data_IF_032492668716
#
_entry.id   IF_032492668716
#
_cell.length_a   1.000
_cell.length_b   1.000
_cell.length_c   1.000
_cell.angle_alpha   90.00
_cell.angle_beta   90.00
_cell.angle_gamma   90.00
#
_symmetry.space_group_name_H-M   'P 1'
#
loop_
_entity.id
_entity.type
_entity.pdbx_description
1 polymer ?
#
# COMPACT_ATOMS: atom_id res chain seq x y z
N UNK A 1 -36.87 29.19 -22.77
CA UNK A 1 -35.75 28.64 -21.76
C UNK A 1 -36.97 28.20 -20.42
N UNK A 2 -37.47 27.00 -20.28
CA UNK A 2 -38.28 26.61 -19.35
C UNK A 2 -37.39 25.65 -18.32
N UNK A 3 -37.21 26.80 -17.28
CA UNK A 3 -36.56 25.74 -15.93
C UNK A 3 -37.28 25.09 -15.06
N UNK A 4 -37.06 23.82 -15.08
CA UNK A 4 -37.96 22.92 -14.56
C UNK A 4 -37.62 22.89 -13.16
N UNK A 5 -38.03 23.65 -12.52
CA UNK A 5 -37.93 23.25 -10.93
C UNK A 5 -38.32 21.74 -10.97
N UNK A 6 -36.91 21.01 -10.42
CA UNK A 6 -36.55 19.79 -10.16
C UNK A 6 -37.56 19.66 -8.64
N UNK A 7 -38.35 19.22 -8.39
CA UNK A 7 -38.79 19.25 -6.81
C UNK A 7 -38.05 17.99 -6.34
N UNK A 8 -37.15 18.19 -5.09
CA UNK A 8 -36.43 17.28 -4.93
C UNK A 8 -37.65 16.34 -3.56
N UNK A 9 -37.50 15.37 -3.60
CA UNK A 9 -38.28 14.16 -2.49
C UNK A 9 -37.57 14.60 -1.21
N UNK A 10 -38.86 14.36 -0.13
CA UNK A 10 -38.02 14.35 0.97
C UNK A 10 -37.46 13.48 1.82
N UNK A 11 -37.21 11.97 0.90
CA UNK A 11 -35.78 11.55 1.47
C UNK A 11 -35.01 11.84 0.56
N UNK A 12 -34.85 11.93 -0.58
CA UNK A 12 -33.51 13.00 -1.21
C UNK A 12 -32.70 14.29 -0.31
N UNK A 13 -33.45 15.08 0.39
CA UNK A 13 -33.25 16.15 0.92
C UNK A 13 -33.03 16.06 2.06
N UNK A 14 -33.76 14.57 3.02
CA UNK A 14 -33.05 14.34 4.52
C UNK A 14 -32.42 13.60 4.76
N UNK A 15 -31.80 12.64 3.37
CA UNK A 15 -31.24 11.61 3.80
C UNK A 15 -29.84 11.91 2.95
N UNK A 16 -30.05 12.22 1.84
CA UNK A 16 -28.36 12.77 1.46
C UNK A 16 -28.57 14.04 1.17
N UNK A 17 -28.54 15.20 1.97
CA UNK A 17 -28.00 16.86 2.02
C UNK A 17 -27.03 16.65 0.30
N UNK A 18 -27.11 17.29 -0.20
CA UNK A 18 -26.57 18.03 -1.42
C UNK A 18 -25.30 18.32 -0.65
N UNK A 19 -24.12 17.20 -1.24
CA UNK A 19 -22.92 17.68 -0.92
C UNK A 19 -22.68 19.17 -1.68
N UNK A 20 -22.28 20.07 -0.88
CA UNK A 20 -21.69 21.46 -1.65
C UNK A 20 -20.35 21.34 -1.58
N UNK A 21 -20.32 21.54 -3.10
CA UNK A 21 -19.48 21.46 -4.03
C UNK A 21 -17.69 21.76 -2.89
N UNK A 22 -16.82 20.89 -2.60
CA UNK A 22 -16.03 21.57 -1.80
C UNK A 22 -14.97 22.47 -2.38
N UNK A 23 -14.79 23.48 -1.04
CA UNK A 23 -14.06 24.61 -1.22
C UNK A 23 -12.77 24.60 -2.47
N UNK A 24 -12.51 25.65 -2.91
CA UNK A 24 -11.58 25.23 -4.00
C UNK A 24 -9.89 25.35 -3.02
N UNK A 25 -9.91 25.77 -2.14
CA UNK A 25 -8.73 25.53 -0.92
C UNK A 25 -8.68 24.48 -0.98
N UNK A 26 -9.40 23.03 -0.65
CA UNK A 26 -9.58 21.87 -0.57
C UNK A 26 -8.49 21.58 -1.67
N UNK A 27 -8.99 21.55 -2.61
CA UNK A 27 -8.03 21.01 -4.25
C UNK A 27 -6.64 21.58 -4.18
N UNK A 28 -6.55 22.65 -4.17
CA UNK A 28 -5.53 23.75 -4.33
C UNK A 28 -4.22 22.78 -2.97
N UNK A 29 -4.69 22.40 -1.58
CA UNK A 29 -3.92 22.09 -1.08
C UNK A 29 -3.32 20.39 -1.57
N UNK A 30 -4.76 19.78 -1.72
CA UNK A 30 -4.60 18.45 -1.96
C UNK A 30 -3.28 18.76 -3.53
N UNK A 31 -3.54 19.42 -4.49
CA UNK A 31 -2.52 19.30 -5.63
C UNK A 31 -1.63 19.79 -4.87
N UNK A 32 -0.96 20.86 -4.07
CA UNK A 32 0.44 21.54 -4.04
C UNK A 32 0.94 20.17 -3.05
N UNK A 33 0.49 19.73 -1.99
CA UNK A 33 0.63 18.19 -1.09
C UNK A 33 1.53 17.34 -2.48
N UNK A 34 0.90 16.87 -3.18
CA UNK A 34 1.17 16.06 -4.16
C UNK A 34 2.35 16.42 -5.18
N UNK A 35 2.23 17.95 -5.62
CA UNK A 35 3.13 18.34 -6.39
C UNK A 35 4.61 18.60 -5.75
N UNK A 36 4.24 18.48 -4.12
CA UNK A 36 5.28 18.40 -2.88
C UNK A 36 5.77 17.02 -3.05
N UNK A 37 5.63 15.76 -2.67
CA UNK A 37 5.78 14.90 -2.60
C UNK A 37 5.95 14.11 -4.61
N UNK A 38 5.73 14.86 -5.09
CA UNK A 38 6.46 14.38 -6.54
C UNK A 38 7.83 14.97 -6.38
N UNK A 39 7.62 16.66 -6.72
CA UNK A 39 9.30 17.01 -6.78
C UNK A 39 10.03 16.67 -5.66
N UNK A 40 9.90 15.86 -4.17
CA UNK A 40 10.49 15.50 -3.84
C UNK A 40 11.75 14.13 -4.01
N UNK A 41 10.08 13.17 -4.36
CA UNK A 41 10.35 11.85 -4.33
C UNK A 41 10.33 11.28 -6.18
N UNK A 42 9.74 11.98 -6.67
CA UNK A 42 9.34 11.39 -8.55
C UNK A 42 10.90 12.08 -8.90
N UNK A 43 10.96 13.35 -8.93
CA UNK A 43 12.05 14.14 -9.53
C UNK A 43 13.15 13.56 -9.12
N UNK A 44 13.58 13.40 -8.01
CA UNK A 44 14.69 12.69 -7.58
C UNK A 44 15.37 11.59 -7.88
N UNK A 45 14.51 10.60 -8.63
CA UNK A 45 14.61 8.94 -8.28
C UNK A 45 15.77 8.92 -9.09
N UNK A 46 16.19 9.33 -10.19
CA UNK A 46 17.30 9.40 -11.05
C UNK A 46 18.55 9.72 -10.08
N UNK A 47 18.85 10.05 -9.34
CA UNK A 47 20.12 10.56 -8.33
C UNK A 47 20.35 9.39 -7.80
N UNK A 48 21.87 8.91 -7.72
CA UNK A 48 22.43 8.33 -7.59
C UNK A 48 22.49 6.38 -7.87
N UNK A 49 23.60 6.15 -7.52
CA UNK A 49 23.34 4.35 -7.91
C UNK A 49 22.48 3.96 -7.14
N UNK A 50 21.92 2.58 -7.43
CA UNK A 50 21.84 1.50 -6.62
C UNK A 50 22.86 0.99 -5.46
N UNK A 51 22.24 1.71 -4.32
CA UNK A 51 23.29 1.49 -3.10
C UNK A 51 23.23 0.06 -2.41
N UNK A 52 21.92 -0.14 -1.98
CA UNK A 52 21.92 -1.43 -0.96
C UNK A 52 21.89 -2.53 -2.15
N UNK A 53 22.38 -4.10 -1.46
CA UNK A 53 22.04 -5.44 -1.89
C UNK A 53 20.82 -5.38 -2.22
N UNK A 54 19.81 -5.17 -1.48
CA UNK A 54 18.37 -5.21 -1.66
C UNK A 54 17.61 -4.86 -2.81
N UNK A 55 18.17 -3.38 -2.95
CA UNK A 55 18.12 -2.18 -4.23
C UNK A 55 18.14 -3.00 -5.39
N UNK A 56 19.50 -3.80 -5.52
CA UNK A 56 20.34 -4.30 -6.55
C UNK A 56 19.26 -6.17 -7.04
N UNK A 57 18.90 -6.30 -5.93
CA UNK A 57 18.35 -7.77 -6.35
C UNK A 57 16.91 -7.78 -6.67
N UNK A 58 16.11 -6.21 -6.27
CA UNK A 58 15.03 -6.39 -7.08
C UNK A 58 14.73 -5.87 -8.54
N UNK A 59 15.92 -4.68 -8.65
CA UNK A 59 15.93 -4.27 -10.01
C UNK A 59 16.26 -5.41 -10.96
N UNK A 60 17.61 -5.80 -10.53
CA UNK A 60 18.03 -7.18 -11.24
C UNK A 60 17.45 -7.94 -11.65
N UNK A 61 16.29 -8.54 -10.27
CA UNK A 61 15.51 -9.99 -10.84
C UNK A 61 14.41 -9.27 -11.69
N UNK A 62 13.67 -7.68 -11.32
CA UNK A 62 13.05 -7.64 -12.73
C UNK A 62 13.40 -7.44 -13.83
N UNK A 63 14.65 -6.69 -13.96
CA UNK A 63 15.62 -6.85 -15.70
C UNK A 63 15.49 -8.64 -16.00
N UNK A 64 16.02 -9.39 -15.17
CA UNK A 64 16.07 -10.55 -15.41
C UNK A 64 14.28 -11.29 -15.95
N UNK A 65 13.64 -10.64 -15.69
CA UNK A 65 12.15 -11.21 -15.81
C UNK A 65 11.89 -10.38 -17.09
N UNK A 66 12.51 -9.42 -17.58
CA UNK A 66 12.17 -8.51 -19.03
C UNK A 66 13.13 -9.55 -19.78
N UNK A 67 14.07 -9.57 -19.71
CA UNK A 67 15.22 -10.03 -20.99
C UNK A 67 14.96 -11.73 -20.59
N UNK A 68 14.08 -12.39 -20.05
CA UNK A 68 14.10 -14.12 -19.87
C UNK A 68 12.44 -14.15 -20.65
N UNK A 69 11.59 -12.82 -20.88
CA UNK A 69 10.04 -13.13 -20.42
C UNK A 69 9.01 -13.71 -19.49
N UNK A 70 9.76 -14.04 -18.77
CA UNK A 70 9.10 -14.88 -17.77
C UNK A 70 9.03 -14.10 -16.59
N UNK A 71 7.24 -13.37 -16.72
CA UNK A 71 7.18 -12.15 -15.64
C UNK A 71 6.28 -13.14 -14.15
N UNK A 72 6.47 -14.77 -14.19
CA UNK A 72 6.05 -15.51 -12.95
C UNK A 72 7.20 -15.88 -12.55
N UNK A 73 8.54 -16.24 -12.37
CA UNK A 73 9.53 -16.55 -11.71
C UNK A 73 10.46 -15.17 -12.04
N UNK A 74 10.63 -14.63 -10.30
CA UNK A 74 11.89 -13.79 -10.12
C UNK A 74 12.36 -14.77 -10.19
N UNK A 75 13.97 -14.16 -10.71
CA UNK A 75 15.24 -14.61 -10.77
C UNK A 75 16.84 -13.63 -10.46
N UNK A 76 17.68 -14.13 -9.44
CA UNK A 76 18.58 -13.55 -9.66
C UNK A 76 19.78 -14.03 -10.03
N UNK A 77 20.64 -13.59 -10.78
CA UNK A 77 21.75 -14.31 -11.74
C UNK A 77 21.20 -15.60 -11.85
N UNK A 78 20.26 -16.04 -12.91
CA UNK A 78 19.91 -17.46 -12.59
C UNK A 78 18.78 -18.01 -11.14
N UNK A 79 19.09 -17.50 -10.29
CA UNK A 79 18.88 -17.89 -9.11
C UNK A 79 17.31 -17.98 -8.77
N UNK A 80 16.20 -18.72 -8.60
CA UNK A 80 14.89 -18.69 -8.47
C UNK A 80 14.68 -17.87 -6.83
N UNK A 81 13.79 -16.95 -7.14
CA UNK A 81 14.02 -15.82 -6.01
C UNK A 81 12.59 -15.91 -5.09
N UNK A 82 12.21 -16.86 -4.61
CA UNK A 82 10.23 -17.19 -4.04
C UNK A 82 10.23 -16.14 -2.58
N UNK A 83 11.09 -15.74 -2.35
CA UNK A 83 11.46 -15.07 -0.86
C UNK A 83 9.59 -13.95 -0.94
N UNK A 84 9.90 -13.16 -1.90
CA UNK A 84 8.50 -12.52 -2.18
C UNK A 84 7.59 -12.51 -3.30
N UNK A 85 6.37 -12.01 -2.98
CA UNK A 85 5.49 -12.37 -3.98
C UNK A 85 5.69 -11.30 -5.38
N UNK A 86 5.41 -11.14 -6.35
CA UNK A 86 5.96 -11.06 -7.66
C UNK A 86 5.24 -9.41 -7.78
N UNK A 87 4.12 -9.00 -7.18
CA UNK A 87 3.79 -6.93 -7.84
C UNK A 87 4.82 -6.48 -7.65
N UNK A 88 5.74 -6.41 -6.85
CA UNK A 88 6.49 -5.28 -7.24
C UNK A 88 7.86 -5.22 -7.93
N UNK A 89 8.02 -6.55 -8.56
CA UNK A 89 8.66 -6.76 -9.82
C UNK A 89 7.99 -6.47 -11.00
N UNK A 90 6.48 -7.00 -11.32
CA UNK A 90 5.28 -6.22 -12.21
C UNK A 90 5.37 -5.09 -12.35
N UNK A 91 5.61 -4.18 -11.53
CA UNK A 91 5.28 -2.72 -11.18
C UNK A 91 6.51 -1.90 -11.61
N UNK A 92 7.82 -2.27 -11.27
CA UNK A 92 9.14 -2.06 -12.14
C UNK A 92 9.24 -2.92 -13.05
N UNK A 93 8.89 -3.62 -13.69
CA UNK A 93 8.87 -4.21 -15.04
C UNK A 93 7.89 -3.55 -16.00
N UNK A 94 6.86 -3.08 -15.70
CA UNK A 94 6.22 -1.90 -16.67
C UNK A 94 6.66 -0.46 -16.46
N UNK A 95 7.26 -0.02 -15.42
CA UNK A 95 8.57 1.29 -15.38
C UNK A 95 9.67 0.91 -16.82
N UNK A 96 9.90 -0.01 -16.69
CA UNK A 96 11.24 -0.63 -17.31
C UNK A 96 10.80 -0.37 -18.88
N UNK A 97 9.65 -0.90 -19.11
CA UNK A 97 9.16 -1.18 -20.37
C UNK A 97 8.80 0.29 -20.86
N UNK A 98 8.28 1.44 -20.39
CA UNK A 98 8.31 2.85 -20.75
C UNK A 98 9.51 3.31 -20.52
N UNK A 99 10.00 3.45 -19.54
CA UNK A 99 11.51 4.41 -19.73
C UNK A 99 13.17 3.71 -20.07
N UNK A 100 12.67 2.45 -20.30
CA UNK A 100 13.86 1.73 -20.36
C UNK A 100 14.58 0.98 -18.71
N UNK A 101 15.57 0.12 -18.91
CA UNK A 101 16.14 -0.44 -17.89
C UNK A 101 17.41 1.05 -17.46
N UNK A 102 16.79 1.24 -16.33
CA UNK A 102 18.01 2.07 -15.22
C UNK A 102 17.36 2.45 -14.07
N UNK A 103 18.21 3.21 -13.67
CA UNK A 103 17.83 2.94 -11.95
C UNK A 103 16.50 4.41 -11.60
N UNK A 104 16.44 4.70 -12.26
CA UNK A 104 15.08 5.72 -12.31
C UNK A 104 14.04 4.63 -12.50
N UNK A 105 14.03 4.10 -13.22
CA UNK A 105 12.91 3.46 -13.59
C UNK A 105 12.73 1.96 -12.56
N UNK A 106 13.83 1.95 -11.82
CA UNK A 106 13.94 0.52 -11.19
C UNK A 106 12.89 1.69 -9.70
N UNK A 107 13.35 2.48 -9.34
CA UNK A 107 12.80 3.39 -7.73
C UNK A 107 11.34 4.11 -8.47
N UNK A 108 11.19 4.54 -9.93
CA UNK A 108 9.94 4.99 -9.97
C UNK A 108 8.67 4.61 -9.05
N UNK A 109 8.27 3.12 -8.90
CA UNK A 109 7.30 2.58 -8.98
C UNK A 109 7.00 2.93 -7.00
N UNK A 110 8.12 2.80 -6.62
CA UNK A 110 8.75 3.10 -5.07
C UNK A 110 7.82 4.55 -5.06
N UNK A 111 8.53 5.61 -5.56
CA UNK A 111 8.34 7.24 -5.08
C UNK A 111 6.86 7.05 -5.32
N UNK A 112 5.98 6.86 -6.77
CA UNK A 112 4.85 7.02 -6.94
C UNK A 112 3.97 6.64 -5.65
N UNK A 113 4.55 5.05 -5.15
CA UNK A 113 3.60 4.77 -3.66
C UNK A 113 3.60 5.56 -2.95
N UNK A 114 4.90 6.28 -2.56
CA UNK A 114 4.90 7.36 -1.25
C UNK A 114 4.16 8.37 -1.70
N UNK A 115 3.89 9.18 -2.89
CA UNK A 115 3.11 10.11 -3.14
C UNK A 115 1.77 9.73 -2.85
N UNK A 116 1.42 8.70 -3.67
CA UNK A 116 -0.35 7.94 -3.16
C UNK A 116 -0.32 7.40 -1.93
N UNK A 117 0.22 7.20 -1.03
CA UNK A 117 0.59 7.19 0.42
C UNK A 117 -0.24 8.75 0.52
N UNK A 118 0.88 9.41 0.54
CA UNK A 118 0.33 11.14 1.15
C UNK A 118 -0.71 11.40 0.73
N UNK A 119 -1.10 11.08 -0.51
CA UNK A 119 -2.83 12.07 -1.20
C UNK A 119 -3.48 10.76 -0.21
N UNK A 120 -3.41 9.77 0.14
CA UNK A 120 -4.57 8.58 0.89
C UNK A 120 -4.22 9.24 2.24
N UNK A 121 -3.62 9.92 2.81
CA UNK A 121 -2.84 10.29 4.44
C UNK A 121 -4.18 11.64 4.22
N UNK A 122 -3.79 12.39 3.19
CA UNK A 122 -4.68 13.92 3.38
C UNK A 122 -6.16 13.37 3.12
N UNK A 123 -6.05 12.21 1.97
CA UNK A 123 -7.83 11.97 2.28
C UNK A 123 -8.07 11.39 3.27
N UNK A 124 -7.60 10.56 4.14
CA UNK A 124 -8.15 10.06 5.51
C UNK A 124 -8.29 10.86 6.64
N UNK A 125 -7.30 11.92 6.27
CA UNK A 125 -7.34 12.75 7.83
C UNK A 125 -8.74 13.91 7.58
N UNK A 126 -8.87 14.17 6.11
CA UNK A 126 -9.81 14.99 5.81
C UNK A 126 -11.30 14.56 6.00
N UNK A 127 -11.25 12.82 6.13
CA UNK A 127 -12.56 12.47 6.20
C UNK A 127 -12.85 12.49 8.16
N UNK A 128 -11.85 12.40 8.40
CA UNK A 128 -11.74 12.33 10.12
C UNK A 128 -11.73 13.55 10.93
N UNK A 129 -11.43 14.94 10.14
CA UNK A 129 -11.76 15.82 10.44
C UNK A 129 -12.22 16.77 9.68
N UNK A 130 -11.50 17.15 8.88
CA UNK A 130 -11.07 18.25 7.98
C UNK A 130 -9.74 18.63 7.13
N UNK A 131 -9.98 19.49 5.94
CA UNK A 131 -9.20 19.18 4.85
C UNK A 131 -7.73 19.70 5.50
N UNK A 132 -7.59 20.86 6.15
CA UNK A 132 -6.37 21.70 7.05
C UNK A 132 -5.99 20.25 7.82
N UNK A 133 -6.47 19.67 8.56
CA UNK A 133 -5.60 18.17 9.23
C UNK A 133 -4.91 17.55 8.25
N UNK A 134 -5.85 17.17 7.01
CA UNK A 134 -5.54 16.46 6.25
C UNK A 134 -4.19 16.67 5.49
N UNK A 135 -4.48 17.85 5.22
CA UNK A 135 -3.11 18.88 4.90
C UNK A 135 -1.96 18.15 5.80
N UNK A 136 -2.07 18.58 6.84
CA UNK A 136 -1.09 18.87 7.89
C UNK A 136 -0.64 17.22 7.81
N UNK A 137 -1.58 16.44 8.47
CA UNK A 137 -1.44 14.71 8.25
C UNK A 137 -0.19 14.57 6.83
N UNK A 138 -0.45 15.13 6.11
CA UNK A 138 0.08 14.72 4.85
C UNK A 138 1.15 15.45 4.82
N UNK A 139 1.49 16.91 5.03
CA UNK A 139 3.11 16.95 5.57
C UNK A 139 3.85 16.90 6.31
N UNK A 140 3.38 16.38 7.80
CA UNK A 140 4.25 15.42 8.99
C UNK A 140 4.45 13.92 8.14
N UNK A 141 3.78 13.60 7.42
CA UNK A 141 4.29 12.28 6.84
C UNK A 141 5.16 12.54 6.05
N UNK A 142 5.09 13.64 4.91
CA UNK A 142 6.25 13.78 4.02
C UNK A 142 8.00 14.35 4.29
N UNK A 143 7.44 14.52 5.98
CA UNK A 143 8.81 15.18 6.49
C UNK A 143 9.68 13.88 7.21
N UNK A 144 8.89 12.99 7.64
CA UNK A 144 9.67 11.99 8.19
C UNK A 144 10.50 11.49 7.82
N UNK A 145 11.74 11.20 8.01
CA UNK A 145 13.26 11.13 7.81
C UNK A 145 13.32 9.61 7.12
N UNK A 146 12.40 8.85 7.14
CA UNK A 146 12.38 7.24 7.01
C UNK A 146 11.03 7.42 5.56
N UNK A 147 9.98 8.46 5.47
CA UNK A 147 9.49 8.34 4.36
C UNK A 147 10.45 9.23 3.53
N UNK A 148 11.14 10.15 3.72
CA UNK A 148 12.33 10.23 2.53
C UNK A 148 13.18 9.21 2.26
N UNK A 149 13.91 8.54 2.81
CA UNK A 149 14.68 7.55 2.53
C UNK A 149 13.98 6.11 2.01
N UNK A 150 12.94 5.69 2.51
CA UNK A 150 12.30 4.67 2.17
C UNK A 150 11.46 4.99 0.52
N UNK A 151 11.20 6.12 0.39
CA UNK A 151 10.56 6.55 -1.12
C UNK A 151 12.02 6.48 -2.73
N UNK A 152 13.30 6.10 -1.81
CA UNK A 152 14.96 5.83 -2.58
C UNK A 152 15.26 4.59 -3.03
N UNK A 153 14.61 4.00 -2.13
CA UNK A 153 15.21 2.16 -2.10
C UNK A 153 13.77 1.56 -2.37
N UNK A 154 14.82 0.75 -3.31
CA UNK A 154 13.85 -0.21 -4.12
C UNK A 154 13.28 -1.53 -2.86
N UNK A 155 12.00 -1.31 -2.00
CA UNK A 155 11.52 -2.07 -1.22
C UNK A 155 10.31 -2.47 -1.28
N UNK A 156 9.64 -3.34 -0.82
CA UNK A 156 8.00 -3.47 -1.17
C UNK A 156 7.53 -2.54 -0.11
N UNK A 157 8.38 -2.29 1.08
CA UNK A 157 7.45 -1.07 2.07
C UNK A 157 6.46 -0.07 2.01
N UNK A 158 6.70 0.95 1.23
CA UNK A 158 5.93 2.04 0.33
C UNK A 158 4.93 1.54 -0.40
N UNK A 159 5.17 0.70 -1.37
CA UNK A 159 3.81 -0.18 -2.23
C UNK A 159 3.24 -0.41 -1.25
N UNK A 160 3.67 -1.29 -0.17
CA UNK A 160 2.22 -1.99 0.77
C UNK A 160 1.74 -0.98 1.59
N UNK A 161 2.36 0.04 2.13
CA UNK A 161 2.12 1.58 3.03
C UNK A 161 0.80 1.92 2.25
N UNK A 162 1.17 2.38 0.81
CA UNK A 162 0.16 2.52 -0.31
C UNK A 162 -1.27 2.21 -0.13
N UNK A 163 -0.80 0.28 -0.45
CA UNK A 163 -2.01 -0.46 0.16
C UNK A 163 -3.28 -0.38 1.03
N UNK A 164 -2.16 -0.45 2.20
CA UNK A 164 -2.70 -0.52 3.33
C UNK A 164 -3.71 0.86 3.54
N UNK A 165 -3.22 1.97 3.34
CA UNK A 165 -3.56 3.08 3.44
C UNK A 165 -4.99 3.43 2.39
N UNK A 166 -4.80 2.71 0.94
CA UNK A 166 -5.69 2.41 0.12
C UNK A 166 -7.09 1.69 0.74
N UNK A 167 -6.93 0.40 1.70
CA UNK A 167 -7.57 -0.06 2.35
C UNK A 167 -8.12 0.50 3.30
N UNK A 168 -7.77 1.27 4.03
CA UNK A 168 -8.03 2.16 5.27
C UNK A 168 -8.94 3.29 4.90
N UNK A 169 -8.73 3.43 3.71
CA UNK A 169 -9.65 5.23 3.23
C UNK A 169 -11.03 4.31 2.39
N UNK A 170 -11.00 3.33 1.87
CA UNK A 170 -12.21 2.30 1.17
C UNK A 170 -12.64 2.33 2.53
N UNK A 171 -12.20 1.46 3.55
CA UNK A 171 -13.06 1.42 4.80
C UNK A 171 -13.45 2.26 5.35
N UNK A 172 -13.31 3.29 5.57
CA UNK A 172 -13.51 4.69 5.99
C UNK A 172 -14.81 5.00 5.06
N UNK A 173 -14.65 5.17 3.72
CA UNK A 173 -15.68 5.33 3.13
C UNK A 173 -16.91 4.30 2.56
N UNK A 174 -16.70 3.28 3.01
CA UNK A 174 -17.76 2.23 2.97
C UNK A 174 -18.63 2.34 4.48
N UNK A 175 -17.68 2.75 5.62
CA UNK A 175 -17.90 3.37 6.86
C UNK A 175 -19.36 4.08 6.71
N UNK A 176 -18.57 5.31 6.50
CA UNK A 176 -19.24 6.78 6.12
C UNK A 176 -21.04 6.83 4.74
N UNK A 177 -20.82 6.18 4.16
CA UNK A 177 -21.32 5.96 2.93
C UNK A 177 -22.79 4.93 2.89
N UNK A 178 -23.76 4.96 2.90
CA UNK A 178 -24.38 3.97 2.73
C UNK A 178 -24.50 3.61 0.95
N UNK A 179 -24.63 4.42 0.09
CA UNK A 179 -24.64 4.48 -1.08
C UNK A 179 -23.61 3.77 -1.90
N UNK A 180 -22.98 3.06 -2.81
CA UNK A 180 -21.52 2.48 -2.82
C UNK A 180 -20.88 1.73 -2.13
N UNK A 181 -21.67 1.18 -0.32
CA UNK A 181 -21.03 0.67 0.60
C UNK A 181 -19.94 -0.63 -0.30
N UNK A 182 -20.98 -1.02 -0.77
CA UNK A 182 -20.33 -2.93 -1.86
C UNK A 182 -19.29 -2.43 -2.66
N UNK A 183 -18.88 -1.55 -3.12
CA UNK A 183 -17.70 -1.11 -4.06
C UNK A 183 -16.39 -0.73 -3.22
N UNK A 184 -16.73 0.38 -2.28
CA UNK A 184 -15.75 0.47 -1.15
C UNK A 184 -15.22 -1.09 -0.20
N UNK A 185 -16.41 -1.65 -0.13
CA UNK A 185 -15.97 -2.83 0.88
C UNK A 185 -14.86 -3.55 0.11
N UNK A 186 -15.44 -3.96 -1.43
CA UNK A 186 -14.58 -4.50 -2.42
C UNK A 186 -13.57 -4.04 -2.86
N UNK A 187 -12.72 -2.45 -2.62
CA UNK A 187 -12.25 -2.31 -2.76
C UNK A 187 -10.73 -2.17 -1.41
N UNK A 188 -11.45 -2.54 -0.15
CA UNK A 188 -10.42 -2.91 0.87
C UNK A 188 -9.94 -4.32 0.53
N UNK A 189 -10.75 -5.33 0.08
CA UNK A 189 -10.14 -6.73 -0.07
C UNK A 189 -9.14 -6.47 -1.45
N UNK A 190 -9.88 -5.89 -2.57
CA UNK A 190 -8.68 -5.56 -3.59
C UNK A 190 -7.46 -4.64 -3.22
N UNK A 191 -6.73 -3.75 -1.75
CA UNK A 191 -5.58 -3.37 -1.80
C UNK A 191 -5.27 -4.18 -0.46
N UNK A 192 -5.93 -4.95 0.10
CA UNK A 192 -5.39 -5.93 0.57
C UNK A 192 -4.84 -7.24 0.51
N UNK A 193 -5.50 -7.89 -0.48
CA UNK A 193 -4.92 -8.19 -1.73
C UNK A 193 -3.44 -7.82 -2.48
N UNK A 194 -3.50 -6.55 -3.13
CA UNK A 194 -2.08 -6.58 -3.33
C UNK A 194 -1.33 -6.09 -2.66
N UNK A 195 -1.39 -5.71 -1.32
CA UNK A 195 -0.87 -5.64 -0.05
C UNK A 195 -0.21 -6.97 -0.30
N UNK A 196 -0.70 -7.88 -0.20
CA UNK A 196 -0.16 -9.44 0.19
C UNK A 196 0.55 -9.89 -1.33
N UNK A 197 0.18 -9.30 -1.97
CA UNK A 197 1.02 -9.94 -3.28
C UNK A 197 2.24 -9.20 -3.70
N UNK A 198 2.81 -7.88 -2.83
CA UNK A 198 3.43 -7.32 -2.37
C UNK A 198 4.63 -7.80 -1.38
N UNK A 199 4.10 -8.46 -0.39
CA UNK A 199 5.05 -8.73 1.11
C UNK A 199 4.27 -9.50 1.98
N UNK A 200 3.16 -10.37 1.71
CA UNK A 200 2.40 -11.43 2.08
C UNK A 200 1.56 -11.22 3.06
N UNK A 201 1.25 -12.14 4.27
CA UNK A 201 -0.04 -11.66 4.92
C UNK A 201 0.12 -10.46 5.52
N UNK A 202 1.16 -9.46 5.90
CA UNK A 202 1.03 -8.72 6.98
C UNK A 202 -0.20 -7.94 6.09
N UNK A 203 0.14 -7.74 4.62
CA UNK A 203 -0.98 -6.62 4.10
C UNK A 203 -2.60 -6.71 4.29
N UNK A 204 -3.22 -7.74 4.80
CA UNK A 204 -4.46 -8.32 5.39
C UNK A 204 -4.52 -8.09 6.60
N UNK A 205 -3.25 -8.43 7.69
CA UNK A 205 -3.30 -8.02 9.06
C UNK A 205 -3.40 -7.27 9.70
N UNK A 206 -2.74 -6.09 9.00
CA UNK A 206 -3.06 -4.57 9.68
C UNK A 206 -3.93 -4.09 9.28
N UNK A 207 -5.14 -4.25 7.95
CA UNK A 207 -6.44 -3.71 8.17
C UNK A 207 -7.14 -4.51 9.12
N UNK A 208 -7.20 -5.58 8.79
CA UNK A 208 -8.27 -6.82 9.62
C UNK A 208 -8.06 -6.60 10.95
N UNK A 209 -6.69 -5.82 11.99
CA UNK A 209 -6.71 -5.44 12.75
C UNK A 209 -7.12 -4.33 13.81
N UNK A 210 -6.64 -3.35 12.40
CA UNK A 210 -7.67 -1.76 13.12
C UNK A 210 -9.38 -2.12 12.85
N UNK A 211 -9.85 -2.82 11.74
CA UNK A 211 -11.19 -2.87 11.71
C UNK A 211 -11.73 -3.95 13.00
N UNK A 212 -10.97 -4.91 13.45
CA UNK A 212 -11.67 -5.66 14.94
C UNK A 212 -11.51 -4.91 16.02
N UNK A 213 -10.50 -4.32 16.00
CA UNK A 213 -10.34 -3.29 17.24
C UNK A 213 -11.38 -2.06 17.56
N UNK A 214 -11.48 -1.63 16.24
CA UNK A 214 -12.64 -0.78 16.01
C UNK A 214 -14.28 -1.14 16.26
N UNK A 215 -14.47 -2.41 15.76
CA UNK A 215 -15.24 -3.53 16.05
C UNK A 215 -15.66 -3.64 17.56
N UNK A 216 -14.66 -4.32 18.09
CA UNK A 216 -14.67 -4.47 19.43
C UNK A 216 -15.09 -3.15 20.55
N UNK A 217 -14.20 -2.11 20.25
CA UNK A 217 -14.80 -0.71 21.03
C UNK A 217 -16.43 -0.15 20.66
N UNK A 218 -16.41 0.08 19.35
CA UNK A 218 -17.57 0.70 18.82
C UNK A 218 -18.60 0.22 18.37
N UNK A 219 -20.01 -0.01 18.78
CA UNK A 219 -21.29 -0.44 18.58
C UNK A 219 -21.60 -0.40 16.83
N UNK A 220 -21.41 1.12 16.50
CA UNK A 220 -21.93 0.87 15.15
C UNK A 220 -20.89 0.68 14.07
N UNK A 221 -19.15 0.68 14.55
CA UNK A 221 -18.35 0.35 13.49
C UNK A 221 -18.68 -1.73 13.71
N UNK A 222 -19.10 -2.30 14.32
CA UNK A 222 -19.44 -3.44 13.95
C UNK A 222 -20.32 -4.16 13.47
N UNK A 223 -21.63 -3.14 13.58
CA UNK A 223 -23.10 -3.49 12.49
C UNK A 223 -22.32 -3.05 11.44
N UNK A 224 -21.61 -1.83 11.09
CA UNK A 224 -20.98 -1.39 9.49
C UNK A 224 -19.74 -2.50 9.12
N UNK A 225 -19.02 -2.77 9.77
CA UNK A 225 -17.52 -3.47 8.82
C UNK A 225 -18.42 -5.02 9.27
N UNK A 226 -19.53 -5.40 9.62
CA UNK A 226 -19.93 -6.70 9.37
C UNK A 226 -20.55 -7.42 7.54
N UNK A 227 -20.51 -6.16 7.67
CA UNK A 227 -20.75 -6.37 5.73
C UNK A 227 -19.61 -6.31 5.31
N UNK A 228 -17.94 -6.19 5.34
CA UNK A 228 -16.94 -6.63 5.12
C UNK A 228 -16.58 -8.33 4.76
N UNK A 229 -17.05 -9.21 6.08
CA UNK A 229 -17.60 -10.43 5.64
C UNK A 229 -18.07 -11.07 5.10
N UNK A 230 -18.59 -10.81 3.93
CA UNK A 230 -19.21 -10.93 2.88
C UNK A 230 -18.62 -11.86 2.01
N UNK A 231 -18.96 -13.67 1.70
CA UNK A 231 -18.08 -14.86 1.06
C UNK A 231 -17.32 -13.63 -0.21
N UNK A 232 -18.28 -12.84 -1.05
CA UNK A 232 -17.97 -12.38 -2.18
C UNK A 232 -16.59 -11.49 -2.59
N UNK A 233 -16.39 -10.88 -1.04
CA UNK A 233 -15.36 -10.21 -1.05
C UNK A 233 -14.22 -11.12 -1.12
N UNK A 234 -14.18 -12.19 -0.19
CA UNK A 234 -12.80 -13.03 0.24
C UNK A 234 -12.92 -13.68 -1.18
N UNK A 235 -13.82 -13.98 -2.11
CA UNK A 235 -13.57 -14.43 -3.33
C UNK A 235 -12.54 -13.48 -4.51
N UNK A 236 -13.14 -12.09 -4.58
CA UNK A 236 -11.85 -11.23 -4.77
C UNK A 236 -11.00 -11.49 -4.44
N UNK A 237 -10.71 -11.35 -3.03
CA UNK A 237 -9.19 -11.52 -2.03
C UNK A 237 -8.73 -12.47 -3.50
N UNK A 238 -9.45 -13.53 -3.38
CA UNK A 238 -8.26 -14.83 -3.87
C UNK A 238 -7.85 -14.71 -4.47
N UNK A 239 -8.76 -14.29 -6.03
CA UNK A 239 -8.78 -14.10 -7.25
C UNK A 239 -7.86 -13.21 -7.87
N UNK A 240 -7.25 -12.31 -6.88
CA UNK A 240 -5.97 -11.58 -7.18
C UNK A 240 -4.63 -12.17 -6.62
N UNK A 241 -4.71 -12.91 -5.36
CA UNK A 241 -3.70 -13.44 -4.37
C UNK A 241 -2.95 -15.07 -4.75
N UNK A 242 -4.10 -15.59 -5.09
CA UNK A 242 -4.02 -17.14 -5.13
C UNK A 242 -3.35 -17.43 -6.75
N UNK A 243 -3.92 -17.01 -7.74
CA UNK A 243 -2.99 -17.33 -9.03
C UNK A 243 -1.85 -17.70 -8.79
N UNK A 244 -0.87 -16.81 -8.30
CA UNK A 244 0.48 -16.38 -8.59
C UNK A 244 1.04 -17.67 -7.19
N UNK A 245 0.62 -17.52 -6.19
CA UNK A 245 0.64 -18.57 -5.31
C UNK A 245 0.39 -20.42 -5.56
N UNK A 246 -0.62 -20.40 -6.38
CA UNK A 246 -0.91 -22.06 -7.10
C UNK A 246 0.20 -21.97 -7.68
N UNK A 247 0.29 -21.04 -8.85
CA UNK A 247 1.62 -21.72 -10.00
C UNK A 247 3.19 -21.88 -9.28
N UNK A 248 3.09 -20.93 -8.26
CA UNK A 248 4.41 -21.06 -7.11
C UNK A 248 4.26 -22.48 -7.03
N UNK A 249 3.68 -22.83 -6.33
CA UNK A 249 3.17 -24.30 -5.66
C UNK A 249 3.53 -25.35 -6.69
N UNK A 250 2.99 -25.36 -7.94
CA UNK A 250 3.01 -26.19 -8.69
C UNK A 250 3.93 -26.28 -9.10
N UNK A 251 5.37 -25.53 -9.75
CA UNK A 251 6.55 -25.96 -10.00
C UNK A 251 7.91 -25.70 -9.21
N UNK A 252 7.58 -25.44 -7.93
CA UNK A 252 8.38 -25.19 -6.72
C UNK A 252 7.36 -26.28 -5.93
N UNK A 253 7.29 -27.67 -5.82
CA UNK A 253 7.10 -28.68 -4.94
C UNK A 253 7.99 -27.69 -3.24
N UNK A 254 7.54 -28.19 -1.99
CA UNK A 254 7.46 -27.39 -1.08
C UNK A 254 7.37 -25.86 -0.75
N UNK A 255 7.15 -24.51 -1.75
CA UNK A 255 7.14 -23.77 -1.57
C UNK A 255 6.06 -22.92 -0.39
N UNK A 256 4.92 -23.83 -0.61
CA UNK A 256 4.34 -23.28 0.98
C UNK A 256 4.40 -23.43 1.94
N UNK A 257 5.33 -24.47 2.27
CA UNK A 257 6.09 -24.85 3.65
C UNK A 257 7.49 -23.90 3.60
N UNK A 258 8.23 -23.54 2.76
CA UNK A 258 8.87 -22.72 2.41
C UNK A 258 8.82 -21.29 3.07
N UNK A 259 7.62 -20.57 2.64
CA UNK A 259 6.86 -19.66 2.46
C UNK A 259 6.24 -19.31 4.08
N UNK A 260 6.10 -20.36 4.87
CA UNK A 260 5.49 -20.41 6.10
C UNK A 260 6.66 -20.36 6.96
N UNK A 261 7.62 -21.45 6.58
CA UNK A 261 8.75 -21.32 7.50
C UNK A 261 9.32 -19.70 7.46
N UNK A 262 9.72 -19.21 6.36
CA UNK A 262 9.96 -17.84 6.59
C UNK A 262 8.70 -16.91 7.39
N UNK A 263 7.48 -17.04 7.07
CA UNK A 263 6.55 -16.59 7.67
C UNK A 263 7.15 -16.47 9.57
N UNK A 264 6.97 -18.02 9.84
CA UNK A 264 7.37 -17.78 11.37
C UNK A 264 8.54 -17.58 11.83
N UNK A 265 9.48 -17.76 10.59
CA UNK A 265 10.86 -17.02 11.02
C UNK A 265 11.01 -15.75 11.59
N UNK A 266 10.34 -15.34 10.94
CA UNK A 266 10.39 -13.77 11.27
C UNK A 266 9.06 -13.28 12.71
N UNK A 267 8.03 -14.20 12.81
CA UNK A 267 7.50 -14.13 13.39
C UNK A 267 7.75 -14.67 15.07
N UNK A 268 8.72 -15.52 14.85
CA UNK A 268 9.51 -16.18 16.18
C UNK A 268 10.68 -15.51 16.89
N UNK A 269 11.39 -14.22 15.82
CA UNK A 269 12.54 -13.42 16.61
C UNK A 269 13.66 -14.71 15.87
N UNK A 270 14.27 -14.23 14.78
CA UNK A 270 15.18 -14.65 14.27
C UNK A 270 16.31 -14.92 15.11
N UNK A 271 16.52 -16.67 15.66
CA UNK A 271 17.59 -17.47 16.17
C UNK A 271 18.27 -18.52 15.22
N UNK A 272 17.82 -18.43 13.88
CA UNK A 272 17.90 -20.16 13.22
C UNK A 272 19.23 -19.16 12.03
N UNK A 273 20.37 -20.35 11.95
CA UNK A 273 21.41 -20.12 11.48
C UNK A 273 21.58 -20.13 9.86
N UNK A 274 20.60 -19.59 9.38
CA UNK A 274 20.72 -19.84 8.03
C UNK A 274 20.30 -18.32 7.23
N UNK A 275 20.51 -17.09 8.23
CA UNK A 275 19.96 -16.06 7.54
C UNK A 275 21.50 -15.18 8.13
N UNK A 276 21.87 -14.30 7.08
CA UNK A 276 23.12 -13.49 7.40
C UNK A 276 22.94 -12.48 7.96
N UNK A 277 21.90 -12.10 8.97
CA UNK A 277 21.35 -11.16 9.55
C UNK A 277 20.40 -11.21 10.90
N UNK A 278 21.68 -10.92 11.74
CA UNK A 278 21.51 -10.52 13.36
C UNK A 278 20.48 -10.13 13.88
N UNK A 279 19.55 -10.05 14.19
CA UNK A 279 18.17 -9.60 14.61
C UNK A 279 18.88 -8.05 15.35
N UNK A 280 18.45 -6.98 15.30
CA UNK A 280 18.59 -5.97 16.05
C UNK A 280 17.69 -5.73 17.40
N UNK A 281 18.73 -5.76 18.50
CA UNK A 281 17.79 -5.78 19.43
C UNK A 281 17.06 -4.81 19.94
N UNK A 282 15.96 -5.40 20.69
CA UNK A 282 14.28 -4.70 21.18
C UNK A 282 14.83 -2.95 20.75
N UNK A 283 15.41 -2.76 21.65
CA UNK A 283 16.14 -1.01 22.25
C UNK A 283 16.82 -0.73 20.84
N UNK A 284 17.24 -0.95 19.64
CA UNK A 284 18.15 -0.62 18.70
C UNK A 284 16.49 -0.74 17.74
N UNK A 285 16.22 -1.24 16.98
CA UNK A 285 14.03 -1.53 16.75
C UNK A 285 13.99 0.08 17.24
N UNK A 286 13.36 0.18 18.79
CA UNK A 286 12.69 1.28 19.29
C UNK A 286 13.52 2.92 18.72
N UNK A 287 14.87 2.79 19.23
CA UNK A 287 15.82 3.91 19.04
C UNK A 287 15.51 4.08 17.52
N UNK A 288 15.47 3.08 16.52
CA UNK A 288 15.64 3.45 15.10
C UNK A 288 13.96 4.11 14.72
N UNK A 289 13.23 3.48 15.21
CA UNK A 289 11.54 3.84 14.98
C UNK A 289 11.34 5.49 15.37
N UNK A 290 11.99 5.48 16.49
CA UNK A 290 11.48 7.06 16.57
C UNK A 290 12.59 8.07 15.36
N UNK A 291 14.29 7.55 15.04
CA UNK A 291 14.32 7.98 14.25
C UNK A 291 14.13 8.34 13.14
N UNK A 292 13.13 7.33 12.54
CA UNK A 292 12.26 7.32 11.53
C UNK A 292 11.38 8.54 11.46
N UNK A 293 10.80 8.36 12.58
CA UNK A 293 9.56 9.76 12.52
C UNK A 293 10.26 10.60 13.12
N UNK A 294 11.46 10.89 13.32
CA UNK A 294 12.36 12.43 12.97
C UNK A 294 11.74 13.32 11.86
N UNK A 295 11.45 14.74 12.15
CA UNK A 295 11.07 15.51 13.47
C UNK A 295 10.04 15.26 14.22
N UNK A 296 9.07 14.31 14.10
CA UNK A 296 7.91 14.04 14.66
C UNK A 296 7.98 13.11 15.96
N UNK A 297 9.11 12.62 16.79
CA UNK A 297 9.14 11.89 17.29
C UNK A 297 9.84 12.27 18.75
#
# INVERSE_FOLDING_TARGET
MTASARTLSIEETLLEPPALPPPPTRHALLVILIALAALLHVVTVGTGDLYSETEGQYAGAAREMVASHNWLLPTNDGIPRLQKPPLLYWVIIASYKILGVNEAAARLPVALAVVATVALIFLIGEKLSDYWRGFIAGLIYLSFCGTFLLARIVMPEPLVTAFIAGAMFCGLCGYERRRHRRMWFAGVWIFAALACLTKGVLGIVYPAVVFVLLSIFYREARIRFRALLRWEYGLIFLLILAPWHIWAQWHFPHYFRYARSEWLGHLRGLTDETHDFLGAPAYQFVILHVAWWFPWS
#
